data_IF_860009689681
#
_entry.id   IF_860009689681
#
_cell.length_a   1.000
_cell.length_b   1.000
_cell.length_c   1.000
_cell.angle_alpha   90.00
_cell.angle_beta   90.00
_cell.angle_gamma   90.00
#
_symmetry.space_group_name_H-M   'P 1'
#
loop_
_entity.id
_entity.type
_entity.pdbx_description
1 polymer ?
#
# COMPACT_ATOMS: atom_id res chain seq x y z
N UNK A 1 5.54 -4.70 14.67
CA UNK A 1 5.24 -5.09 13.60
C UNK A 1 5.73 -5.82 12.27
N UNK A 2 6.77 -4.93 11.90
CA UNK A 2 7.58 -4.92 10.51
C UNK A 2 8.27 -6.63 10.52
N UNK A 3 8.81 -7.13 11.75
CA UNK A 3 9.53 -8.44 12.08
C UNK A 3 8.37 -9.49 11.72
N UNK A 4 7.20 -9.14 12.02
CA UNK A 4 5.98 -10.76 11.23
C UNK A 4 6.06 -10.17 10.15
N UNK A 5 6.00 -9.02 9.18
CA UNK A 5 6.31 -8.86 7.62
C UNK A 5 6.90 -10.09 7.56
N UNK A 6 8.45 -9.73 7.85
CA UNK A 6 9.45 -10.21 7.09
C UNK A 6 9.55 -11.47 7.36
N UNK A 7 8.95 -12.29 8.09
CA UNK A 7 8.85 -13.70 8.37
C UNK A 7 7.51 -13.88 7.63
N UNK A 8 6.41 -13.44 7.07
CA UNK A 8 5.72 -13.58 6.48
C UNK A 8 6.25 -13.61 5.23
N UNK A 9 6.70 -12.62 4.77
CA UNK A 9 7.58 -12.35 2.99
C UNK A 9 8.65 -13.52 2.98
N UNK A 10 9.33 -13.78 4.07
CA UNK A 10 10.23 -15.28 3.90
C UNK A 10 9.67 -16.37 4.13
N UNK A 11 8.81 -16.66 4.61
CA UNK A 11 8.10 -18.14 4.50
C UNK A 11 7.46 -18.31 2.75
N UNK A 12 7.01 -17.67 2.45
CA UNK A 12 6.84 -17.67 1.01
C UNK A 12 7.42 -17.72 0.13
N UNK A 13 8.59 -16.79 0.10
CA UNK A 13 9.60 -16.73 -0.80
C UNK A 13 10.54 -18.08 -0.97
N UNK A 14 10.59 -18.77 0.08
CA UNK A 14 10.93 -19.80 0.76
C UNK A 14 10.22 -21.24 0.45
N UNK A 15 8.75 -20.96 0.23
CA UNK A 15 7.92 -21.87 0.53
C UNK A 15 8.03 -23.31 -1.56
N UNK A 16 7.85 -24.10 -1.47
CA UNK A 16 7.83 -25.14 -2.83
C UNK A 16 6.65 -24.64 -3.22
N UNK A 17 6.35 -23.77 -3.88
CA UNK A 17 5.30 -23.45 -5.04
C UNK A 17 5.38 -24.74 -6.30
N UNK A 18 5.06 -25.55 -6.45
CA UNK A 18 5.08 -26.47 -7.51
C UNK A 18 5.03 -25.82 -9.09
N UNK A 19 4.58 -24.77 -9.18
CA UNK A 19 4.68 -24.12 -10.57
C UNK A 19 5.29 -23.06 -11.03
N UNK A 20 5.82 -22.37 -9.58
CA UNK A 20 6.63 -20.66 -9.91
C UNK A 20 6.91 -20.53 -8.51
N UNK A 21 7.87 -19.89 -8.86
CA UNK A 21 8.49 -19.00 -7.44
C UNK A 21 7.35 -17.95 -7.23
N UNK A 22 6.72 -17.55 -6.21
CA UNK A 22 6.06 -16.70 -5.72
C UNK A 22 7.05 -15.61 -4.48
N UNK A 23 6.60 -14.19 -4.78
CA UNK A 23 6.77 -13.49 -3.45
C UNK A 23 5.82 -12.68 -3.14
N UNK A 24 5.89 -12.07 -1.95
CA UNK A 24 5.09 -11.05 -1.69
C UNK A 24 5.45 -9.81 -0.81
N UNK A 25 4.93 -8.84 -1.49
CA UNK A 25 4.92 -7.44 -0.44
C UNK A 25 3.56 -6.89 0.20
N UNK A 26 4.65 -5.99 1.41
CA UNK A 26 3.73 -6.49 2.46
C UNK A 26 3.70 -4.90 3.21
N UNK A 27 2.63 -3.74 2.91
CA UNK A 27 2.66 -2.54 3.69
C UNK A 27 1.88 -2.71 5.18
N UNK A 28 2.54 -2.35 6.25
CA UNK A 28 2.34 -2.19 7.49
C UNK A 28 2.12 -0.82 8.17
N UNK A 29 0.92 -0.42 9.06
CA UNK A 29 0.69 0.83 9.23
C UNK A 29 -0.13 0.32 10.77
N UNK A 30 0.48 1.02 11.47
CA UNK A 30 0.20 1.57 13.36
C UNK A 30 -0.45 2.69 13.28
N UNK A 31 -1.43 2.36 14.08
CA UNK A 31 -2.67 3.34 14.78
C UNK A 31 -1.75 3.77 16.26
N UNK A 32 -1.68 5.05 16.89
CA UNK A 32 -2.31 5.94 16.04
C UNK A 32 -0.83 7.19 15.15
N UNK A 33 -0.09 6.27 15.01
CA UNK A 33 0.92 6.67 14.43
C UNK A 33 0.84 7.02 12.57
N UNK A 34 0.38 6.31 11.95
CA UNK A 34 0.38 6.74 10.93
C UNK A 34 -1.34 6.88 10.49
N UNK A 35 -2.26 6.97 11.28
CA UNK A 35 -3.39 7.49 10.95
C UNK A 35 -4.23 7.65 12.71
N UNK A 36 -5.22 8.82 12.39
CA UNK A 36 -6.42 8.72 13.57
C UNK A 36 -7.64 8.09 13.82
N UNK A 37 -7.89 7.39 12.43
CA UNK A 37 -8.96 6.54 11.95
C UNK A 37 -9.00 5.23 10.92
N UNK A 38 -9.60 4.40 11.64
CA UNK A 38 -9.35 3.22 11.32
C UNK A 38 -9.26 3.23 9.22
N UNK A 39 -10.46 3.89 8.18
CA UNK A 39 -10.09 4.62 6.86
C UNK A 39 -8.54 4.86 6.63
N UNK A 40 -8.25 5.72 7.37
CA UNK A 40 -6.80 5.98 7.01
C UNK A 40 -5.70 5.33 7.52
N UNK A 41 -5.83 4.40 8.13
CA UNK A 41 -4.95 2.95 8.93
C UNK A 41 -5.06 2.39 7.63
N UNK A 42 -6.32 1.78 7.02
CA UNK A 42 -5.89 1.26 5.88
C UNK A 42 -5.30 1.40 4.84
N UNK A 43 -5.62 3.06 4.79
CA UNK A 43 -5.33 3.71 3.51
C UNK A 43 -3.39 3.93 3.37
N UNK A 44 -3.15 4.04 4.48
CA UNK A 44 -1.90 4.06 5.08
C UNK A 44 -0.71 2.78 4.68
N UNK A 45 -1.77 2.09 5.17
CA UNK A 45 -0.85 0.54 4.81
C UNK A 45 -1.04 0.31 3.23
N UNK A 46 -2.17 0.42 2.65
CA UNK A 46 -2.20 0.38 1.39
C UNK A 46 -1.07 1.13 0.38
N UNK A 47 -0.64 2.61 0.94
CA UNK A 47 0.01 3.23 0.74
C UNK A 47 1.55 2.85 0.27
N UNK A 48 1.65 2.47 1.57
CA UNK A 48 3.00 1.48 2.04
C UNK A 48 3.05 0.04 1.02
N UNK A 49 2.07 -0.88 0.66
CA UNK A 49 2.23 -1.80 -0.56
C UNK A 49 2.40 -1.35 -1.58
N UNK A 50 1.67 -0.42 -2.14
CA UNK A 50 1.99 0.30 -3.54
C UNK A 50 3.26 0.44 -3.29
N UNK A 51 4.00 1.58 -2.83
CA UNK A 51 5.23 1.81 -2.73
C UNK A 51 6.15 0.29 -2.84
N UNK A 52 5.95 -0.97 -1.95
CA UNK A 52 7.08 -1.71 -2.03
C UNK A 52 6.76 -2.44 -3.52
N UNK A 53 5.51 -2.25 -3.69
CA UNK A 53 6.01 -2.61 -5.68
C UNK A 53 6.23 -1.80 -6.48
N UNK A 54 6.45 -0.62 -6.03
CA UNK A 54 6.98 0.01 -7.22
C UNK A 54 8.34 -0.03 -6.93
N UNK A 55 8.50 -0.11 -6.03
CA UNK A 55 10.26 0.36 -5.36
C UNK A 55 11.24 -1.10 -5.53
N UNK A 56 10.30 -2.78 -6.97
CA UNK A 56 10.37 -3.77 -7.12
C UNK A 56 9.80 -4.93 -6.02
N UNK A 57 9.46 -4.90 -5.37
CA UNK A 57 8.35 -5.82 -4.46
C UNK A 57 8.82 -6.26 -4.21
N UNK A 58 8.90 -7.99 -3.53
CA UNK A 58 9.01 -8.76 -2.43
C UNK A 58 9.60 -7.61 -1.41
N UNK A 59 9.05 -6.95 -0.75
CA UNK A 59 9.83 -5.81 0.31
C UNK A 59 8.37 -5.92 1.33
N UNK A 60 8.96 -5.53 2.78
CA UNK A 60 7.93 -5.13 3.62
C UNK A 60 8.17 -3.44 3.81
N UNK A 61 7.18 -2.64 3.82
CA UNK A 61 7.44 -1.43 4.06
C UNK A 61 6.55 -0.73 5.05
N UNK A 62 7.09 0.12 5.79
CA UNK A 62 5.91 0.80 6.89
C UNK A 62 5.24 2.27 6.50
N UNK A 63 4.52 2.31 7.03
CA UNK A 63 3.66 3.74 6.48
C UNK A 63 4.21 4.61 6.89
N UNK A 64 5.07 5.21 7.72
CA UNK A 64 5.90 5.82 8.83
C UNK A 64 6.90 5.93 7.60
N UNK A 65 7.84 4.88 7.46
CA UNK A 65 8.95 4.81 6.02
C UNK A 65 8.15 5.76 4.33
N UNK A 66 6.92 5.73 4.06
CA UNK A 66 6.34 6.06 3.11
C UNK A 66 6.23 7.67 3.32
N UNK A 67 5.51 7.95 4.00
CA UNK A 67 5.09 9.62 4.72
C UNK A 67 6.50 10.15 4.35
N UNK A 68 7.59 10.20 4.11
CA UNK A 68 9.42 10.49 3.91
C UNK A 68 9.16 11.52 2.69
N UNK A 69 8.03 11.02 1.68
CA UNK A 69 7.98 11.08 0.03
C UNK A 69 6.70 12.31 -0.64
N UNK A 70 6.21 11.96 0.98
CA UNK A 70 4.53 12.83 -0.07
C UNK A 70 4.21 13.69 0.82
N UNK A 71 4.46 14.44 1.63
CA UNK A 71 4.76 15.98 1.96
C UNK A 71 4.71 16.73 1.27
N UNK A 72 5.28 16.91 -0.45
CA UNK A 72 5.57 17.82 -1.20
C UNK A 72 4.80 17.95 -2.06
N UNK A 73 3.37 16.42 -2.47
CA UNK A 73 2.69 17.43 -3.66
C UNK A 73 1.18 16.30 -3.10
N UNK A 74 0.47 17.13 -2.12
CA UNK A 74 -0.94 16.34 -1.98
C UNK A 74 -1.35 17.26 -3.05
N UNK A 75 -1.59 16.75 -4.37
CA UNK A 75 -2.66 17.13 -5.58
C UNK A 75 -3.05 16.07 -6.30
N UNK A 76 -3.55 14.56 -5.94
CA UNK A 76 -4.34 13.57 -6.66
C UNK A 76 -5.55 14.20 -6.77
N UNK A 77 -5.92 14.79 -8.04
CA UNK A 77 -7.44 14.85 -8.58
C UNK A 77 -7.11 13.99 -9.53
N UNK A 78 -8.09 12.93 -9.36
CA UNK A 78 -8.90 12.16 -10.36
C UNK A 78 -9.51 13.07 -11.06
N UNK A 79 -9.69 13.18 -12.52
CA UNK A 79 -10.17 14.00 -13.62
C UNK A 79 -11.52 13.26 -13.60
N UNK A 80 -12.43 13.42 -12.42
CA UNK A 80 -13.97 12.85 -13.31
C UNK A 80 -14.77 13.69 -14.55
N UNK A 81 -14.61 13.10 -15.46
CA UNK A 81 -15.68 13.78 -16.54
C UNK A 81 -17.10 14.05 -16.37
N UNK A 82 -16.68 15.29 -16.79
CA UNK A 82 -18.91 15.88 -16.09
C UNK A 82 -19.66 15.85 -16.87
N UNK A 83 -19.44 14.47 -17.68
CA UNK A 83 -20.61 14.44 -19.07
C UNK A 83 -21.11 13.11 -19.08
N UNK A 84 -22.14 13.07 -17.96
CA UNK A 84 -23.53 12.20 -17.97
C UNK A 84 -24.07 12.56 -16.87
N UNK A 85 -24.86 14.00 -17.02
CA UNK A 85 -26.14 14.21 -16.94
C UNK A 85 -27.32 14.29 -18.16
N UNK A 86 -27.84 12.77 -18.03
CA UNK A 86 -28.96 13.20 -19.02
C UNK A 86 -30.33 13.90 -18.32
N UNK A 87 -30.25 14.87 -18.67
CA UNK A 87 -31.71 15.33 -18.64
C UNK A 87 -32.31 16.14 -20.16
N UNK A 88 -33.30 15.06 -20.77
CA UNK A 88 -34.60 15.44 -20.62
C UNK A 88 -35.07 16.55 -20.43
N UNK A 89 -35.31 17.36 -22.04
CA UNK A 89 -36.43 18.07 -22.41
C UNK A 89 -36.26 18.27 -23.43
#
# INVERSE_FOLDING_TARGET
ARAVGERLRAAVKSAPFPQRKFTISIGVAAFPEDADSASGLIRAADDALRKAKREGKDAVIMASQSQNMQRETFGWRPEFPKTLIRDEA
#
